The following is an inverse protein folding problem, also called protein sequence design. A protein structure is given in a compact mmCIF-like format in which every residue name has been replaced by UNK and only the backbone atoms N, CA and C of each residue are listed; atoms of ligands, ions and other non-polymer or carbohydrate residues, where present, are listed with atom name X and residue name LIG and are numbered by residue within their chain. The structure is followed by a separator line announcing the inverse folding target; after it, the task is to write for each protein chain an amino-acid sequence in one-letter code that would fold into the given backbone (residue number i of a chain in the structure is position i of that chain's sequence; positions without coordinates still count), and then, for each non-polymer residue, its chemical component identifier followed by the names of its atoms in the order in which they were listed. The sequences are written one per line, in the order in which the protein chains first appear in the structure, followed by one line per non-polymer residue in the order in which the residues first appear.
data_IF_282785428786
#
_entry.id   IF_282785428786
#
_cell.length_a   1.000
_cell.length_b   1.000
_cell.length_c   1.000
_cell.angle_alpha   90.00
_cell.angle_beta   90.00
_cell.angle_gamma   90.00
#
_symmetry.space_group_name_H-M   'P 1'
#
loop_
_entity.id
_entity.type
_entity.pdbx_description
1 polymer ?
#
# COMPACT_ATOMS: atom_id res chain seq x y z
N UNK A 1 -5.76 -0.56 -23.19
CA UNK A 1 -5.60 0.34 -22.18
C UNK A 1 -6.88 -0.14 -21.15
N UNK A 2 -6.55 -0.01 -19.92
CA UNK A 2 -7.19 -0.56 -18.65
C UNK A 2 -7.47 0.65 -17.45
N UNK A 3 -8.39 1.13 -16.98
CA UNK A 3 -8.51 1.53 -15.92
C UNK A 3 -8.39 0.87 -14.45
N UNK A 4 -8.21 1.48 -13.18
CA UNK A 4 -8.29 0.83 -12.31
C UNK A 4 -9.11 1.77 -11.31
N UNK A 5 -9.72 1.45 -10.26
CA UNK A 5 -10.67 2.30 -9.47
C UNK A 5 -9.50 1.83 -8.16
N UNK A 6 -9.28 2.14 -7.16
CA UNK A 6 -8.72 1.84 -5.86
C UNK A 6 -8.98 2.52 -4.95
N UNK A 7 -9.13 2.04 -3.59
CA UNK A 7 -8.72 2.60 -2.62
C UNK A 7 -8.51 1.93 -1.10
N UNK A 8 -7.13 2.49 -0.93
CA UNK A 8 -6.22 1.39 0.03
C UNK A 8 -6.11 2.31 0.93
N UNK A 9 -5.93 1.11 2.24
CA UNK A 9 -5.42 2.16 3.51
C UNK A 9 -3.55 1.82 2.86
N UNK A 10 -2.81 2.90 2.72
CA UNK A 10 -1.50 2.64 2.64
C UNK A 10 -0.91 2.57 4.37
N UNK A 11 0.08 1.73 3.67
CA UNK A 11 1.18 1.24 5.08
C UNK A 11 1.92 2.34 4.73
N UNK A 12 2.38 2.87 6.18
CA UNK A 12 3.78 3.38 6.57
C UNK A 12 4.67 2.44 6.74
N UNK A 13 5.74 2.01 5.63
CA UNK A 13 5.97 0.56 5.64
C UNK A 13 7.66 1.04 5.96
N UNK A 14 8.58 1.32 6.91
CA UNK A 14 9.87 1.06 6.45
C UNK A 14 10.79 1.12 5.20
N UNK A 15 10.01 -0.31 4.44
CA UNK A 15 10.59 -1.12 3.14
C UNK A 15 10.16 -0.05 1.62
N UNK A 16 9.25 0.82 2.15
CA UNK A 16 8.59 1.47 0.62
C UNK A 16 8.07 3.11 1.01
N UNK A 17 8.74 3.30 2.08
CA UNK A 17 8.10 4.65 2.39
C UNK A 17 6.31 4.73 2.75
N UNK A 18 5.30 4.57 1.56
CA UNK A 18 4.25 4.35 1.53
C UNK A 18 3.78 3.34 0.41
N UNK A 19 3.36 2.32 1.20
CA UNK A 19 2.79 1.38 0.13
C UNK A 19 1.15 1.34 -0.64
N UNK A 20 0.98 1.25 -1.68
CA UNK A 20 0.00 1.45 -2.06
C UNK A 20 -0.96 -0.35 -2.24
N UNK A 21 -1.52 -0.84 -1.65
CA UNK A 21 -2.50 -1.92 -2.43
C UNK A 21 -3.46 -2.06 -3.46
N UNK A 22 -3.31 -2.62 -4.66
CA UNK A 22 -3.82 -2.57 -5.68
C UNK A 22 -4.59 -4.00 -6.18
N UNK A 23 -4.16 -5.18 -4.61
CA UNK A 23 -4.36 -6.27 -5.61
C UNK A 23 -5.70 -7.27 -5.20
N UNK A 24 -7.10 -6.31 -4.80
CA UNK A 24 -8.09 -6.67 -4.99
C UNK A 24 -8.62 -6.29 -6.31
N UNK A 25 -8.52 -4.67 -6.54
CA UNK A 25 -8.84 -4.22 -7.81
C UNK A 25 -8.00 -4.99 -9.33
N UNK A 26 -7.48 -5.28 -9.12
CA UNK A 26 -6.31 -5.88 -10.06
C UNK A 26 -6.97 -7.01 -10.36
N UNK A 27 -7.03 -8.15 -9.24
CA UNK A 27 -7.58 -9.62 -9.24
C UNK A 27 -9.03 -9.10 -10.30
N UNK A 28 -10.10 -8.17 -9.84
CA UNK A 28 -11.48 -8.03 -10.29
C UNK A 28 -10.68 -7.48 -11.88
N UNK A 29 -10.18 -6.70 -12.26
CA UNK A 29 -9.86 -6.70 -13.54
C UNK A 29 -9.42 -7.62 -14.93
N UNK A 30 -8.21 -8.54 -14.11
CA UNK A 30 -7.87 -9.51 -14.99
C UNK A 30 -8.06 -11.04 -14.24
N UNK A 31 -9.42 -11.14 -13.89
CA UNK A 31 -10.18 -12.55 -13.41
C UNK A 31 -9.40 -13.46 -14.39
N UNK A 32 -9.29 -13.59 -15.60
CA UNK A 32 -9.12 -14.72 -16.36
C UNK A 32 -7.54 -14.94 -16.98
N UNK A 33 -6.53 -13.80 -16.05
CA UNK A 33 -5.15 -13.50 -16.16
C UNK A 33 -4.41 -14.71 -15.49
N UNK A 34 -3.42 -15.18 -15.95
CA UNK A 34 -3.04 -15.70 -14.88
C UNK A 34 -2.10 -14.83 -13.58
N UNK A 35 -2.17 -15.46 -12.47
CA UNK A 35 -1.84 -14.95 -11.03
C UNK A 35 -0.80 -14.31 -10.92
N UNK A 36 0.47 -15.01 -11.91
CA UNK A 36 2.02 -14.44 -11.92
C UNK A 36 2.08 -12.93 -12.82
N UNK A 37 0.94 -12.94 -13.84
CA UNK A 37 1.24 -12.08 -14.81
C UNK A 37 0.49 -10.86 -14.11
N UNK A 38 -0.75 -10.80 -13.62
CA UNK A 38 -1.33 -10.23 -12.44
C UNK A 38 -0.61 -9.64 -11.51
N UNK A 39 0.37 -10.78 -10.59
CA UNK A 39 0.90 -10.12 -9.85
C UNK A 39 2.44 -8.87 -10.20
N UNK A 40 3.08 -9.45 -11.66
CA UNK A 40 3.85 -8.32 -11.83
C UNK A 40 3.93 -7.17 -12.66
N UNK A 41 2.13 -7.05 -12.87
CA UNK A 41 1.77 -5.97 -13.33
C UNK A 41 1.30 -4.97 -11.94
N UNK A 42 0.85 -5.84 -11.04
CA UNK A 42 0.59 -5.25 -9.75
C UNK A 42 1.65 -4.74 -8.66
N UNK A 43 3.35 -5.25 -8.77
CA UNK A 43 4.57 -4.60 -8.55
C UNK A 43 4.52 -3.16 -9.04
N UNK A 44 4.81 -3.07 -10.73
CA UNK A 44 5.16 -1.81 -11.47
C UNK A 44 4.19 -0.52 -10.94
N UNK A 45 3.09 -1.15 -11.01
CA UNK A 45 1.73 -0.28 -10.49
C UNK A 45 2.32 0.26 -9.08
N UNK A 46 1.94 -0.21 -8.13
CA UNK A 46 2.45 -0.09 -6.62
C UNK A 46 3.59 0.42 -6.72
N UNK A 47 4.52 0.38 -7.37
CA UNK A 47 5.83 1.21 -7.29
C UNK A 47 5.57 2.34 -7.75
N UNK A 48 5.11 2.89 -9.03
CA UNK A 48 4.52 3.81 -9.76
C UNK A 48 3.99 5.10 -8.69
N UNK A 49 2.55 3.83 -7.80
CA UNK A 49 1.53 5.11 -7.60
C UNK A 49 1.98 5.51 -6.04
N UNK A 50 2.76 4.25 -5.19
CA UNK A 50 3.94 4.83 -3.87
C UNK A 50 4.57 6.11 -4.07
N UNK A 51 5.51 5.64 -5.45
CA UNK A 51 5.89 6.99 -5.50
C UNK A 51 5.46 8.28 -5.70
N UNK A 52 4.51 8.59 -6.22
CA UNK A 52 3.38 9.38 -6.70
C UNK A 52 3.06 10.18 -5.64
N UNK A 53 2.84 9.05 -4.33
CA UNK A 53 1.98 9.66 -3.31
C UNK A 53 3.12 10.22 -2.14
N UNK A 54 4.25 9.16 -2.58
CA UNK A 54 5.34 9.79 -1.32
C UNK A 54 5.72 11.17 -1.51
N UNK A 55 5.59 11.95 -3.47
CA UNK A 55 6.38 13.07 -3.65
C UNK A 55 4.95 14.19 -3.82
N UNK A 56 3.92 13.81 -3.73
CA UNK A 56 3.30 14.80 -2.69
C UNK A 56 3.16 15.23 -1.66
N UNK A 57 3.10 14.05 -0.48
CA UNK A 57 3.48 14.68 0.41
C UNK A 57 4.58 15.52 0.87
N UNK A 58 5.93 14.73 0.65
CA UNK A 58 6.61 15.85 0.97
C UNK A 58 6.61 17.18 -0.34
N UNK A 59 6.17 17.42 -1.04
CA UNK A 59 5.59 18.87 -1.52
C UNK A 59 4.48 19.41 -1.04
N UNK A 60 3.96 18.79 0.06
CA UNK A 60 2.74 19.66 0.89
C UNK A 60 3.53 19.57 1.93
N UNK A 61 4.77 18.94 2.44
CA UNK A 61 5.49 19.94 3.99
C UNK A 61 5.28 18.55 5.14
N UNK A 62 4.73 17.24 4.50
CA UNK A 62 4.92 16.36 4.69
C UNK A 62 6.35 15.36 5.60
N UNK A 63 7.17 15.15 6.10
CA UNK A 63 8.35 14.28 6.08
C UNK A 63 8.52 12.72 6.56
N UNK A 64 8.86 12.24 5.34
CA UNK A 64 8.82 10.75 5.12
C UNK A 64 10.05 9.73 5.81
N UNK A 65 10.04 8.88 6.36
CA UNK A 65 8.24 8.42 7.02
C UNK A 65 7.61 9.13 8.09
N UNK A 66 6.01 8.39 7.35
CA UNK A 66 5.39 10.02 8.46
C UNK A 66 5.77 9.35 9.94
N UNK A 67 5.21 10.30 11.00
CA UNK A 67 5.63 10.27 12.47
C UNK A 67 4.27 8.80 12.76
N UNK A 68 4.90 8.49 14.07
CA UNK A 68 4.00 7.38 14.71
C UNK A 68 2.39 8.24 14.76
N UNK A 69 1.56 7.25 14.32
CA UNK A 69 -0.15 7.29 14.56
C UNK A 69 -0.49 8.09 13.64
N UNK A 70 0.37 8.15 12.49
CA UNK A 70 -0.06 8.97 11.13
C UNK A 70 -1.28 7.70 10.46
N UNK A 71 -1.95 7.89 9.82
CA UNK A 71 -2.83 6.88 9.02
C UNK A 71 -2.83 7.34 7.51
N UNK A 72 -2.53 6.65 6.32
CA UNK A 72 -3.17 7.16 5.36
C UNK A 72 -3.90 6.19 4.37
N UNK A 73 -4.91 7.42 3.64
CA UNK A 73 -6.15 6.90 2.61
C UNK A 73 -5.41 7.50 1.38
N UNK A 74 -5.51 6.27 0.25
CA UNK A 74 -5.34 6.60 -0.80
C UNK A 74 -6.15 6.01 -1.50
N UNK A 75 -7.24 7.45 -2.14
CA UNK A 75 -8.13 6.94 -3.30
C UNK A 75 -7.76 7.01 -4.35
N UNK A 76 -8.23 6.52 -5.81
CA UNK A 76 -7.91 7.34 -6.85
C UNK A 76 -8.27 6.18 -8.16
N UNK A 77 -7.74 6.43 -9.75
CA UNK A 77 -7.52 5.92 -10.35
C UNK A 77 -6.66 5.86 -11.12
N UNK A 78 -5.99 4.94 -12.06
CA UNK A 78 -4.87 4.45 -12.65
C UNK A 78 -4.98 4.05 -14.20
N UNK A 79 -4.76 5.05 -15.13
CA UNK A 79 -5.14 3.93 -16.22
C UNK A 79 -3.66 3.88 -16.96
N UNK A 80 -3.60 2.89 -17.67
CA UNK A 80 -2.29 2.71 -18.15
C UNK A 80 -2.48 0.92 -19.33
N UNK A 81 -1.43 0.73 -20.20
CA UNK A 81 -1.68 -0.12 -21.12
C UNK A 81 -0.32 -1.18 -20.49
N UNK A 82 -0.69 -2.65 -21.14
CA UNK A 82 0.96 -3.50 -20.76
C UNK A 82 0.42 -4.30 -22.16
N UNK A 83 2.06 -4.50 -22.33
CA UNK A 83 2.59 -5.77 -23.51
C UNK A 83 2.80 -6.68 -22.97
N UNK A 84 2.94 -8.07 -23.62
CA UNK A 84 4.32 -8.75 -22.83
C UNK A 84 4.90 -9.27 -24.22
N UNK A 85 6.59 -9.28 -23.89
CA UNK A 85 7.07 -9.30 -25.00
C UNK A 85 8.16 -10.07 -24.54
N UNK A 86 8.22 -11.35 -24.94
CA UNK A 86 9.53 -12.34 -24.51
C UNK A 86 9.73 -12.77 -23.33
N UNK A 87 7.76 -13.05 -22.56
CA UNK A 87 7.72 -13.46 -21.58
C UNK A 87 7.73 -12.05 -20.26
N UNK A 88 8.15 -11.17 -20.42
CA UNK A 88 8.67 -9.67 -19.57
C UNK A 88 7.15 -8.79 -19.76
N UNK A 89 6.59 -8.43 -19.05
CA UNK A 89 5.72 -7.70 -19.09
C UNK A 89 5.78 -6.73 -19.01
N UNK A 90 5.60 -5.36 -19.87
CA UNK A 90 5.55 -4.04 -19.49
C UNK A 90 4.62 -3.33 -19.58
N UNK A 91 4.25 -2.38 -18.67
CA UNK A 91 3.43 -1.31 -18.05
C UNK A 91 3.59 -0.09 -18.24
N UNK A 92 2.66 0.36 -18.94
CA UNK A 92 3.28 1.77 -19.47
C UNK A 92 2.06 2.57 -19.08
N UNK A 93 2.35 3.85 -17.89
CA UNK A 93 1.10 4.38 -17.29
C UNK A 93 0.76 5.53 -18.17
N UNK A 94 -0.53 5.89 -18.14
CA UNK A 94 -0.96 7.19 -19.40
C UNK A 94 -1.49 7.91 -17.92
N UNK A 95 -1.78 8.04 -17.07
CA UNK A 95 -2.41 8.53 -16.25
C UNK A 95 -2.51 7.93 -14.73
N UNK A 96 -3.07 9.13 -14.13
CA UNK A 96 -3.30 8.62 -12.51
C UNK A 96 -3.95 10.16 -11.74
N UNK A 97 -5.53 9.87 -11.08
CA UNK A 97 -5.49 10.47 -10.13
C UNK A 97 -5.80 10.09 -8.91
N UNK A 98 -5.16 10.92 -7.82
CA UNK A 98 -4.84 10.75 -6.27
C UNK A 98 -5.70 12.00 -5.26
N UNK A 99 -6.34 10.63 -4.52
CA UNK A 99 -6.68 11.45 -3.27
C UNK A 99 -6.10 10.83 -2.37
N UNK A 100 -5.42 11.91 -1.68
CA UNK A 100 -4.55 11.53 -0.23
C UNK A 100 -5.30 11.83 0.94
N UNK A 101 -6.45 10.83 1.71
CA UNK A 101 -6.53 11.67 3.01
C UNK A 101 -5.42 11.11 4.03
N UNK A 102 -5.45 12.18 4.72
CA UNK A 102 -4.37 11.78 6.14
C UNK A 102 -5.11 12.21 7.58
N UNK A 103 -4.84 11.07 8.28
CA UNK A 103 -5.10 11.21 9.64
C UNK A 103 -4.34 11.07 11.07
N UNK A 104 -4.45 11.75 11.80
CA UNK A 104 -3.71 11.36 13.33
C UNK A 104 -4.81 10.23 13.96
N UNK A 105 -4.24 9.23 14.30
CA UNK A 105 -4.65 8.08 14.85
C UNK A 105 -4.93 8.47 17.01
N UNK A 106 -6.11 9.68 17.13
CA UNK A 106 -6.43 9.04 18.69
C UNK A 106 -6.68 8.60 19.40
N UNK A 107 -6.80 7.58 19.16
CA UNK A 107 -7.71 6.22 19.80
C UNK A 107 -6.92 5.01 19.64
N UNK A 108 -6.47 4.04 19.97
CA UNK A 108 -6.70 2.80 20.11
C UNK A 108 -7.36 1.95 20.65
N UNK A 109 -8.02 1.16 20.10
CA UNK A 109 -8.75 -0.32 21.37
C UNK A 109 -7.45 -1.38 20.79
N UNK A 110 -7.37 -2.15 21.51
CA UNK A 110 -7.16 -3.23 22.06
C UNK A 110 -7.67 -4.23 22.25
N UNK A 111 -8.64 -4.99 21.42
CA UNK A 111 -9.05 -6.41 21.70
C UNK A 111 -8.57 -7.88 21.36
N UNK A 112 -8.64 -9.00 22.59
CA UNK A 112 -8.64 -10.12 22.23
C UNK A 112 -9.62 -11.00 22.97
N UNK A 113 -10.19 -11.94 21.88
CA UNK A 113 -10.91 -12.81 21.97
C UNK A 113 -9.93 -14.44 22.23
N UNK A 114 -10.40 -14.97 23.50
CA UNK A 114 -9.51 -15.85 24.49
C UNK A 114 -7.91 -15.35 24.90
N UNK A 115 -7.98 -16.52 25.76
CA UNK A 115 -6.63 -16.38 27.04
C UNK A 115 -5.17 -16.41 26.48
N UNK A 116 -4.79 -15.04 26.07
CA UNK A 116 -3.57 -15.19 25.66
C UNK A 116 -3.03 -15.42 27.71
N UNK A 117 -2.08 -16.12 27.82
CA UNK A 117 -1.15 -16.34 28.40
C UNK A 117 -0.62 -15.22 29.03
N UNK A 118 -0.53 -14.83 30.51
CA UNK A 118 0.44 -14.10 30.84
C UNK A 118 1.74 -14.35 30.63
N UNK A 119 2.72 -13.57 29.82
CA UNK A 119 4.08 -13.79 29.85
C UNK A 119 4.31 -13.16 31.39
N UNK A 120 4.64 -13.91 32.20
CA UNK A 120 5.26 -13.53 33.25
C UNK A 120 6.85 -13.48 32.79
N UNK A 121 6.96 -11.84 32.98
CA UNK A 121 8.33 -11.32 33.42
C UNK A 121 8.86 -12.03 34.88
N UNK A 122 9.63 -13.35 34.55
CA UNK A 122 10.54 -13.62 35.58
C UNK A 122 12.15 -12.33 35.88
N UNK A 123 11.17 -11.61 36.35
CA UNK A 123 12.66 -10.41 37.08
C UNK A 123 13.52 -11.26 37.91
N UNK A 124 14.35 -12.12 37.41
CA UNK A 124 15.62 -12.93 38.09
C UNK A 124 16.78 -11.52 38.66
N UNK A 125 15.76 -11.18 40.29
CA UNK A 125 16.58 -10.09 40.54
C UNK A 125 17.83 -10.72 40.98
N UNK A 126 19.01 -10.70 40.82
CA UNK A 126 20.55 -10.88 41.88
C UNK A 126 20.40 -11.38 43.21
N UNK A 127 21.22 -12.41 43.40
CA UNK A 127 21.91 -12.68 44.60
C UNK A 127 23.40 -12.96 44.27
#
# INVERSE_FOLDING_TARGET
MVTLKFTTRAANDPAYVITVGLSRPLKDAFADMEKTKVNKIGRKLTKYLSYRVAGALIKNGYELPLPEGYLLRVRGEVTFDYNEEGGEINVSVKGAKLSIDIFKREKSISYSEGTLEHSIERSTAEK
#
